data_IF_775691608379
#
_entry.id   IF_775691608379
#
_cell.length_a   1.000
_cell.length_b   1.000
_cell.length_c   1.000
_cell.angle_alpha   90.00
_cell.angle_beta   90.00
_cell.angle_gamma   90.00
#
_symmetry.space_group_name_H-M   'P 1'
#
loop_
_entity.id
_entity.type
_entity.pdbx_description
1 polymer ?
#
# COMPACT_ATOMS: atom_id res chain seq x y z
N UNK A 1 41.61 -21.25 31.69
CA UNK A 1 41.77 -19.62 30.49
C UNK A 1 40.64 -20.44 29.15
N UNK A 2 40.87 -21.97 28.44
CA UNK A 2 39.93 -22.66 28.05
C UNK A 2 38.63 -22.24 27.92
N UNK A 3 38.17 -22.59 29.11
CA UNK A 3 36.33 -22.74 29.33
C UNK A 3 35.32 -21.52 29.07
N UNK A 4 36.40 -20.05 28.67
CA UNK A 4 36.03 -18.87 28.99
C UNK A 4 35.89 -18.24 26.98
N UNK A 5 36.39 -19.46 26.40
CA UNK A 5 36.54 -18.95 24.86
C UNK A 5 35.32 -19.60 24.08
N UNK A 6 34.63 -20.95 24.67
CA UNK A 6 33.16 -21.38 24.06
C UNK A 6 32.19 -20.17 24.32
N UNK A 7 32.37 -19.32 25.71
CA UNK A 7 31.06 -19.04 26.13
C UNK A 7 31.02 -17.71 25.93
N UNK A 8 32.71 -17.08 25.38
CA UNK A 8 32.34 -15.55 24.66
C UNK A 8 32.02 -16.05 23.14
N UNK A 9 32.19 -17.04 22.12
CA UNK A 9 31.49 -17.56 21.05
C UNK A 9 29.80 -17.65 20.90
N UNK A 10 29.50 -18.12 22.28
CA UNK A 10 28.58 -18.05 22.57
C UNK A 10 27.16 -17.19 22.59
N UNK A 11 27.87 -15.98 23.35
CA UNK A 11 27.40 -14.37 23.55
C UNK A 11 27.56 -14.08 22.36
N UNK A 12 28.59 -13.90 22.02
CA UNK A 12 28.53 -13.10 20.37
C UNK A 12 27.37 -13.49 19.22
N UNK A 13 27.48 -15.23 19.56
CA UNK A 13 26.72 -15.77 18.16
C UNK A 13 25.38 -15.30 18.85
N UNK A 14 24.75 -15.27 19.82
CA UNK A 14 23.34 -14.77 20.43
C UNK A 14 23.07 -13.40 20.38
N UNK A 15 24.24 -11.91 20.38
CA UNK A 15 24.17 -10.85 19.75
C UNK A 15 24.02 -10.61 18.50
N UNK A 16 24.42 -11.48 17.38
CA UNK A 16 24.12 -11.33 15.98
C UNK A 16 23.08 -12.02 16.09
N UNK A 17 22.56 -13.16 15.89
CA UNK A 17 21.65 -13.71 16.04
C UNK A 17 19.73 -12.47 16.58
N UNK A 18 19.88 -12.19 17.58
CA UNK A 18 19.26 -10.87 18.29
C UNK A 18 18.92 -9.72 16.94
N UNK A 19 20.45 -9.47 16.60
CA UNK A 19 20.61 -8.11 15.70
C UNK A 19 19.99 -8.87 14.55
N UNK A 20 19.48 -10.06 13.57
CA UNK A 20 19.24 -10.58 12.67
C UNK A 20 17.53 -10.50 13.00
N UNK A 21 17.61 -11.20 13.77
CA UNK A 21 15.45 -11.15 14.51
C UNK A 21 15.40 -10.07 14.32
N UNK A 22 16.09 -9.22 15.24
CA UNK A 22 15.27 -7.49 15.37
C UNK A 22 14.81 -6.83 13.80
N UNK A 23 16.33 -7.25 13.08
CA UNK A 23 16.10 -6.57 11.56
C UNK A 23 15.06 -7.68 10.85
N UNK A 24 14.62 -8.60 11.18
CA UNK A 24 13.46 -9.31 10.22
C UNK A 24 12.45 -9.03 10.56
N UNK A 25 12.07 -8.67 12.19
CA UNK A 25 10.64 -8.05 12.88
C UNK A 25 10.17 -6.73 12.50
N UNK A 26 11.14 -5.98 12.32
CA UNK A 26 11.23 -4.55 11.67
C UNK A 26 10.67 -4.67 10.17
N UNK A 27 11.58 -5.30 9.53
CA UNK A 27 11.18 -5.35 8.30
C UNK A 27 9.86 -5.32 8.02
N UNK A 28 9.44 -6.51 8.40
CA UNK A 28 7.63 -7.28 8.46
C UNK A 28 6.91 -6.38 8.54
N UNK A 29 6.87 -5.68 10.00
CA UNK A 29 6.25 -4.39 10.42
C UNK A 29 6.07 -3.41 9.47
N UNK A 30 7.38 -3.09 8.73
CA UNK A 30 7.33 -1.91 7.99
C UNK A 30 6.85 -2.31 6.49
N UNK A 31 6.83 -3.36 6.10
CA UNK A 31 6.04 -3.91 4.99
C UNK A 31 4.72 -3.90 5.32
N UNK A 32 4.05 -4.56 6.44
CA UNK A 32 2.78 -4.51 6.57
C UNK A 32 2.33 -3.37 6.68
N UNK A 33 2.83 -2.33 7.57
CA UNK A 33 2.11 -1.03 7.52
C UNK A 33 1.99 -0.28 6.14
N UNK A 34 3.21 -0.47 5.42
CA UNK A 34 2.78 -0.09 3.81
C UNK A 34 1.69 -0.55 3.19
N UNK A 35 1.78 -1.84 3.00
CA UNK A 35 -0.01 -2.49 3.05
C UNK A 35 -1.10 -1.92 3.43
N UNK A 36 -1.46 -1.98 4.99
CA UNK A 36 -2.24 -1.01 5.35
C UNK A 36 -2.32 0.68 5.27
N UNK A 37 -1.62 1.00 4.93
CA UNK A 37 -1.12 2.22 4.11
C UNK A 37 -2.25 2.30 2.92
N UNK A 38 -1.45 1.42 2.01
CA UNK A 38 -2.29 1.19 0.71
C UNK A 38 -3.60 0.91 0.88
N UNK A 39 -4.29 -0.13 1.31
CA UNK A 39 -5.48 -0.04 1.71
C UNK A 39 -6.47 0.87 2.06
N UNK A 40 -5.83 1.59 3.22
CA UNK A 40 -6.62 2.65 3.64
C UNK A 40 -6.93 3.81 2.57
N UNK A 41 -5.94 4.30 2.14
CA UNK A 41 -5.60 5.24 1.00
C UNK A 41 -6.79 4.61 -0.40
N UNK A 42 -6.97 3.30 -0.37
CA UNK A 42 -7.51 3.05 -1.43
C UNK A 42 -9.52 3.10 -0.93
N UNK A 43 -9.78 2.57 0.14
CA UNK A 43 -10.59 2.67 0.96
C UNK A 43 -11.15 4.06 1.09
N UNK A 44 -10.08 5.34 1.54
CA UNK A 44 -10.63 6.33 0.83
C UNK A 44 -10.82 6.96 -0.63
N UNK A 45 -9.96 6.69 -1.54
CA UNK A 45 -10.21 6.74 -3.16
C UNK A 45 -11.81 6.09 -3.01
N UNK A 46 -11.96 4.78 -2.74
CA UNK A 46 -13.59 4.40 -3.13
C UNK A 46 -14.49 5.09 -2.54
N UNK A 47 -14.80 5.47 -1.18
CA UNK A 47 -15.59 6.13 -0.17
C UNK A 47 -15.96 7.46 -1.02
N UNK A 48 -14.62 8.23 -1.90
CA UNK A 48 -15.06 9.63 -2.21
C UNK A 48 -15.89 9.28 -3.59
N UNK A 49 -15.35 8.47 -4.16
CA UNK A 49 -16.02 8.13 -5.66
C UNK A 49 -17.31 7.31 -5.69
N UNK A 50 -17.61 6.62 -4.35
CA UNK A 50 -19.33 6.31 -3.79
C UNK A 50 -19.99 7.83 -3.33
N UNK A 51 -19.65 8.37 -2.57
CA UNK A 51 -20.53 9.54 -2.60
C UNK A 51 -20.25 10.75 -2.26
N UNK A 52 -19.44 11.00 -3.44
CA UNK A 52 -19.12 12.47 -3.63
C UNK A 52 -19.19 12.95 -4.91
N UNK A 53 -19.22 13.88 -5.74
CA UNK A 53 -19.43 14.78 -7.08
C UNK A 53 -18.34 14.85 -7.66
N UNK A 54 -17.94 13.77 -8.02
CA UNK A 54 -16.45 13.70 -9.34
C UNK A 54 -16.85 14.87 -10.48
N UNK A 55 -17.83 15.89 -10.71
CA UNK A 55 -17.78 16.49 -11.13
C UNK A 55 -17.61 18.34 -10.66
N UNK A 56 -17.30 18.01 -9.53
CA UNK A 56 -16.25 18.99 -8.44
C UNK A 56 -14.53 18.69 -8.99
N UNK A 57 -14.15 19.86 -9.15
CA UNK A 57 -13.06 19.83 -9.08
C UNK A 57 -11.73 19.26 -8.15
N UNK A 58 -12.51 19.85 -6.60
CA UNK A 58 -11.84 19.36 -5.43
C UNK A 58 -12.04 18.06 -4.71
N UNK A 59 -13.37 17.82 -5.47
CA UNK A 59 -13.39 16.23 -5.34
C UNK A 59 -12.71 15.09 -6.27
N UNK A 60 -12.60 15.69 -7.58
CA UNK A 60 -11.92 14.58 -8.46
C UNK A 60 -10.21 14.91 -7.85
N UNK A 61 -9.48 16.01 -7.68
CA UNK A 61 -8.32 16.48 -7.23
C UNK A 61 -8.13 15.46 -6.32
N UNK A 62 -8.89 15.47 -4.95
CA UNK A 62 -8.78 14.66 -3.62
C UNK A 62 -8.72 13.18 -3.97
N UNK A 63 -9.87 12.70 -4.99
CA UNK A 63 -9.77 11.34 -5.52
C UNK A 63 -8.24 10.91 -6.27
N UNK A 64 -8.62 11.84 -7.32
CA UNK A 64 -6.72 11.14 -7.59
C UNK A 64 -5.60 11.25 -6.82
N UNK A 65 -5.55 12.09 -6.05
CA UNK A 65 -4.63 12.43 -4.32
C UNK A 65 -4.47 11.39 -3.90
N UNK A 66 -5.69 10.40 -3.41
CA UNK A 66 -5.96 9.68 -2.61
C UNK A 66 -5.33 7.93 -3.49
N UNK A 67 -5.58 7.80 -4.79
CA UNK A 67 -4.92 6.97 -5.62
C UNK A 67 -3.86 6.98 -5.99
N UNK A 68 -2.81 8.03 -6.30
CA UNK A 68 -1.90 8.30 -6.20
C UNK A 68 -0.83 8.02 -5.01
N UNK A 69 -1.51 8.28 -3.97
CA UNK A 69 -0.89 7.75 -2.51
C UNK A 69 -0.39 6.04 -2.34
N UNK A 70 -1.86 5.37 -2.65
CA UNK A 70 -1.80 4.63 -2.57
C UNK A 70 -1.02 3.51 -3.65
N UNK A 71 -0.76 4.29 -4.83
CA UNK A 71 0.13 3.53 -5.86
C UNK A 71 1.85 3.49 -5.06
N UNK A 72 1.92 4.81 -4.28
CA UNK A 72 2.71 4.79 -3.68
C UNK A 72 3.71 4.39 -2.48
N UNK A 73 2.37 3.48 -1.74
CA UNK A 73 2.24 2.71 -0.91
C UNK A 73 2.19 0.87 -0.76
N UNK A 74 1.82 0.78 -1.81
CA UNK A 74 1.47 -0.42 -2.50
C UNK A 74 3.22 -1.19 -3.27
N UNK A 75 3.10 -2.24 -1.85
CA UNK A 75 4.11 -3.47 -2.48
C UNK A 75 4.10 -4.02 -3.92
N UNK A 76 2.96 -4.34 -4.14
CA UNK A 76 2.55 -5.49 -5.01
C UNK A 76 2.60 -4.97 -6.30
N UNK A 77 3.20 -5.64 -7.23
CA UNK A 77 3.52 -5.40 -8.32
C UNK A 77 2.51 -5.23 -9.63
N UNK A 78 1.60 -5.85 -8.98
CA UNK A 78 0.21 -5.97 -10.15
C UNK A 78 -0.62 -4.55 -9.74
N UNK A 79 -1.04 -4.62 -8.47
CA UNK A 79 -1.84 -3.53 -7.35
C UNK A 79 -1.12 -2.53 -7.98
N UNK A 80 0.11 -2.18 -7.87
CA UNK A 80 0.84 -0.92 -8.50
C UNK A 80 0.63 -0.53 -9.51
N UNK A 81 0.76 -1.09 -10.37
CA UNK A 81 0.42 -1.11 -11.76
C UNK A 81 -1.07 -0.83 -12.03
N UNK A 82 -1.71 -1.05 -11.55
CA UNK A 82 -3.05 -0.47 -11.84
C UNK A 82 -3.50 0.37 -11.35
N UNK A 83 -2.80 0.70 -9.70
CA UNK A 83 -3.35 2.11 -9.41
C UNK A 83 -2.19 2.90 -10.03
N UNK A 84 -1.37 2.63 -10.74
CA UNK A 84 -0.82 4.02 -11.82
C UNK A 84 -1.12 4.08 -13.25
N UNK A 85 -2.08 3.14 -13.83
CA UNK A 85 -2.73 3.42 -15.06
C UNK A 85 -4.11 4.00 -15.00
N UNK A 86 -4.91 3.51 -13.45
CA UNK A 86 -5.78 4.31 -13.01
C UNK A 86 -5.64 5.94 -13.14
N UNK A 87 -4.55 6.27 -11.84
CA UNK A 87 -4.10 7.54 -12.05
C UNK A 87 -4.33 8.09 -13.04
N UNK A 88 -3.67 7.53 -14.25
CA UNK A 88 -2.88 8.45 -15.36
C UNK A 88 -4.10 8.72 -16.23
N UNK A 89 -5.34 7.82 -15.99
CA UNK A 89 -6.61 7.59 -16.25
C UNK A 89 -7.24 8.93 -15.87
N UNK A 90 -6.88 9.08 -14.79
CA UNK A 90 -7.80 9.98 -14.18
C UNK A 90 -7.41 11.19 -14.58
N UNK A 91 -6.28 11.49 -14.54
CA UNK A 91 -5.31 13.29 -15.25
C UNK A 91 -5.53 13.35 -16.62
N UNK A 92 -5.98 12.26 -17.65
CA UNK A 92 -5.89 12.68 -18.96
C UNK A 92 -7.54 12.33 -19.67
N UNK A 93 -8.10 11.61 -18.97
CA UNK A 93 -9.11 11.36 -19.41
C UNK A 93 -10.46 11.77 -18.65
N UNK A 94 -10.63 11.74 -17.95
CA UNK A 94 -11.36 11.67 -16.90
C UNK A 94 -12.69 12.96 -17.25
N UNK A 95 -12.15 13.99 -18.02
CA UNK A 95 -13.28 14.94 -18.43
C UNK A 95 -13.47 14.41 -19.45
N UNK A 96 -13.33 13.14 -20.32
CA UNK A 96 -13.93 12.85 -21.85
C UNK A 96 -14.85 11.71 -21.24
N UNK A 97 -15.27 10.77 -20.53
CA UNK A 97 -15.77 9.86 -19.86
C UNK A 97 -17.23 10.38 -19.22
N UNK A 98 -18.62 9.31 -19.68
CA UNK A 98 -19.82 9.82 -18.56
C UNK A 98 -19.59 8.28 -17.74
N UNK A 99 -18.49 7.60 -17.71
CA UNK A 99 -18.34 6.20 -16.95
C UNK A 99 -17.38 6.60 -16.17
N UNK A 100 -16.78 7.67 -15.82
CA UNK A 100 -15.40 7.65 -14.93
C UNK A 100 -16.03 7.28 -13.09
N UNK A 101 -16.63 7.29 -12.71
CA UNK A 101 -17.21 6.44 -11.67
C UNK A 101 -17.17 5.32 -12.08
N UNK A 102 -18.16 4.35 -12.35
CA UNK A 102 -17.62 2.94 -12.86
C UNK A 102 -16.17 2.81 -13.07
N UNK A 103 -15.62 3.17 -13.55
CA UNK A 103 -13.92 2.63 -13.96
C UNK A 103 -13.25 2.72 -12.99
N UNK A 104 -13.78 3.69 -12.45
CA UNK A 104 -12.52 3.87 -10.64
C UNK A 104 -13.11 3.19 -9.67
N UNK A 105 -14.29 3.39 -9.63
CA UNK A 105 -14.76 2.08 -8.79
C UNK A 105 -14.90 0.56 -8.52
N UNK A 106 -14.75 0.17 -10.30
CA UNK A 106 -14.49 -1.09 -10.52
C UNK A 106 -12.94 -1.74 -10.33
N UNK A 107 -12.01 -0.49 -10.62
CA UNK A 107 -10.14 -0.87 -10.83
C UNK A 107 -10.09 -1.12 -9.27
N UNK A 108 -10.31 0.21 -8.56
CA UNK A 108 -10.58 0.61 -7.25
C UNK A 108 -10.43 -0.99 -5.88
N UNK A 109 -11.77 -1.37 -6.38
CA UNK A 109 -12.41 -2.46 -5.74
C UNK A 109 -11.59 -4.05 -6.06
N UNK A 110 -11.22 -4.16 -7.76
CA UNK A 110 -10.44 -5.03 -8.04
C UNK A 110 -8.84 -5.20 -7.65
N UNK A 111 -8.16 -3.67 -7.49
CA UNK A 111 -7.01 -3.77 -6.03
C UNK A 111 -7.21 -4.15 -4.79
N UNK A 112 -8.26 -3.38 -4.12
CA UNK A 112 -8.52 -3.61 -2.77
C UNK A 112 -8.75 -5.21 -2.50
N UNK A 113 -9.66 -6.01 -3.28
CA UNK A 113 -9.96 -7.42 -2.99
C UNK A 113 -8.14 -8.17 -3.21
N UNK A 114 -7.55 -7.30 -3.91
CA UNK A 114 -5.95 -8.36 -4.54
C UNK A 114 -5.59 -8.64 -3.35
N UNK A 115 -5.01 -7.01 -2.99
CA UNK A 115 -4.01 -6.87 -1.82
C UNK A 115 -4.18 -7.19 -0.59
N UNK A 116 -5.73 -7.23 -0.19
CA UNK A 116 -6.24 -7.20 1.27
C UNK A 116 -6.05 -8.32 1.31
N UNK A 117 -4.94 -8.54 3.16
CA UNK A 117 -4.66 -9.85 4.30
C UNK A 117 -6.17 -9.79 4.67
N UNK A 118 -5.98 -11.53 4.47
CA UNK A 118 -7.39 -12.05 5.06
C UNK A 118 -8.36 -11.96 6.52
N UNK A 119 -7.62 -10.96 7.46
CA UNK A 119 -7.71 -10.52 8.51
C UNK A 119 -7.83 -9.00 8.45
N UNK A 120 -8.36 -8.24 7.30
CA UNK A 120 -9.16 -7.11 7.94
C UNK A 120 -10.62 -6.61 7.73
#
# INVERSE_FOLDING_TARGET
MKKKIPILFLVAMLLIASFFLGSYVREQRYNRDRVQRCCTLISFAINKAENENLADMGTMSALTSNVYAAYQFCDDSRATTQLHDLWNFMLLESNKSSDVKDIVLNELNAVLNSIKPADL
#
